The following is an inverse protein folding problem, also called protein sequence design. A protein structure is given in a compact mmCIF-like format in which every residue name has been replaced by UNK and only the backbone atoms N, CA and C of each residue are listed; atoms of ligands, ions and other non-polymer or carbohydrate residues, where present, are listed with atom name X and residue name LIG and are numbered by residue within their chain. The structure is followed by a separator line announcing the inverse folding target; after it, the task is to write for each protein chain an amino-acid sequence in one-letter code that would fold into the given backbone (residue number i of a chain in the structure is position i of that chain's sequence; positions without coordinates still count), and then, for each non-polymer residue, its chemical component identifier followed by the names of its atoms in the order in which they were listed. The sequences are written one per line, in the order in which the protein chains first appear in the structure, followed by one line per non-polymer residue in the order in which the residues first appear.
data_IF_182595022186
#
_entry.id   IF_182595022186
#
_cell.length_a   1.000
_cell.length_b   1.000
_cell.length_c   1.000
_cell.angle_alpha   90.00
_cell.angle_beta   90.00
_cell.angle_gamma   90.00
#
_symmetry.space_group_name_H-M   'P 1'
#
loop_
_entity.id
_entity.type
_entity.pdbx_description
1 polymer ?
#
# COMPACT_ATOMS: atom_id res chain seq x y z
N UNK A 1 7.98 -37.39 6.60
CA UNK A 1 8.31 -35.54 7.90
C UNK A 1 8.11 -34.48 6.74
N UNK A 2 7.07 -33.95 7.24
CA UNK A 2 6.43 -32.49 6.49
C UNK A 2 7.42 -31.48 7.77
N UNK A 3 8.21 -30.71 6.61
CA UNK A 3 9.29 -30.03 7.34
C UNK A 3 9.26 -28.71 7.50
N UNK A 4 9.24 -27.73 8.09
CA UNK A 4 8.46 -26.41 8.55
C UNK A 4 9.05 -25.59 7.32
N UNK A 5 8.83 -24.74 6.35
CA UNK A 5 9.85 -24.06 5.05
C UNK A 5 10.22 -22.87 5.69
N UNK A 6 11.25 -22.62 5.65
CA UNK A 6 12.00 -21.08 5.77
C UNK A 6 12.41 -20.54 4.77
N UNK A 7 11.94 -19.77 4.29
CA UNK A 7 12.23 -18.88 3.02
C UNK A 7 13.77 -18.18 3.15
N UNK A 8 14.17 -18.19 1.96
CA UNK A 8 15.52 -17.51 1.81
C UNK A 8 15.57 -16.24 1.04
N UNK A 9 16.11 -15.51 1.21
CA UNK A 9 15.55 -13.76 0.40
C UNK A 9 16.14 -14.15 -1.11
N UNK A 10 16.92 -15.16 -1.66
CA UNK A 10 17.36 -15.62 -2.68
C UNK A 10 16.35 -16.24 -3.66
N UNK A 11 15.69 -17.34 -2.97
CA UNK A 11 15.11 -18.07 -3.91
C UNK A 11 13.21 -17.70 -3.53
N UNK A 12 13.11 -16.38 -3.48
CA UNK A 12 11.71 -16.36 -2.88
C UNK A 12 11.43 -15.45 -4.09
N UNK A 13 10.26 -16.04 -5.30
CA UNK A 13 9.58 -15.45 -5.98
C UNK A 13 8.90 -14.55 -5.63
N UNK A 14 8.90 -13.16 -6.84
CA UNK A 14 8.42 -12.18 -6.73
C UNK A 14 7.18 -11.92 -7.96
N UNK A 15 6.16 -11.75 -7.75
CA UNK A 15 5.16 -11.28 -9.12
C UNK A 15 5.18 -9.89 -8.60
N UNK A 16 4.59 -9.54 -9.98
CA UNK A 16 3.88 -7.97 -9.79
C UNK A 16 2.58 -7.90 -10.32
N UNK A 17 1.78 -7.48 -9.15
CA UNK A 17 0.40 -7.21 -8.92
C UNK A 17 -0.26 -5.96 -9.50
N UNK A 18 -0.86 -5.48 -10.09
CA UNK A 18 -2.01 -4.11 -10.67
C UNK A 18 -3.07 -4.17 -9.87
N UNK A 19 -3.75 -3.04 -8.81
CA UNK A 19 -4.99 -3.31 -7.96
C UNK A 19 -5.84 -2.27 -8.68
N UNK A 20 -6.74 -1.84 -9.21
CA UNK A 20 -7.69 -0.91 -9.65
C UNK A 20 -8.55 -0.56 -7.56
N UNK A 21 -8.01 0.71 -7.47
CA UNK A 21 -8.88 1.29 -6.12
C UNK A 21 -9.81 2.16 -6.74
N UNK A 22 -10.61 2.35 -7.80
CA UNK A 22 -11.65 2.94 -8.40
C UNK A 22 -12.76 2.57 -7.22
N UNK A 23 -13.67 3.35 -6.58
CA UNK A 23 -14.55 3.08 -5.44
C UNK A 23 -14.48 2.14 -4.35
N UNK A 24 -13.12 2.27 -3.76
CA UNK A 24 -12.64 1.07 -2.47
C UNK A 24 -12.11 2.29 -1.93
N UNK A 25 -13.10 2.16 -0.55
CA UNK A 25 -12.50 2.76 0.62
C UNK A 25 -11.20 2.40 0.72
N UNK A 26 -10.46 3.33 1.34
CA UNK A 26 -9.04 3.89 1.02
C UNK A 26 -8.15 2.35 2.34
N UNK A 27 -8.94 2.33 3.59
CA UNK A 27 -8.70 1.78 4.62
C UNK A 27 -9.00 0.34 3.79
N UNK A 28 -9.60 -0.75 3.45
CA UNK A 28 -9.84 -1.67 2.36
C UNK A 28 -8.56 -1.89 1.70
N UNK A 29 -8.38 -0.99 0.60
CA UNK A 29 -7.63 -1.18 -0.52
C UNK A 29 -6.23 -1.29 0.27
N UNK A 30 -5.71 -0.49 1.66
CA UNK A 30 -4.78 -0.42 2.48
C UNK A 30 -4.01 -1.83 2.68
N UNK A 31 -5.13 -2.25 3.48
CA UNK A 31 -5.39 -3.44 4.37
C UNK A 31 -4.72 -4.42 3.63
N UNK A 32 -5.52 -4.79 1.86
CA UNK A 32 -4.89 -5.74 1.37
C UNK A 32 -3.75 -5.53 0.63
N UNK A 33 -3.38 -4.61 0.67
CA UNK A 33 -2.23 -4.58 -0.52
C UNK A 33 -0.87 -4.69 0.74
N UNK A 34 -0.66 -3.88 1.87
CA UNK A 34 0.13 -4.65 3.07
C UNK A 34 0.23 -5.79 2.89
N UNK A 35 -0.93 -6.63 3.54
CA UNK A 35 -0.73 -8.02 3.53
C UNK A 35 -0.26 -8.78 2.20
N UNK A 36 -0.08 -8.04 0.85
CA UNK A 36 0.17 -8.73 -0.27
C UNK A 36 1.66 -8.76 -0.39
N UNK A 37 2.03 -7.46 0.40
CA UNK A 37 3.80 -6.35 0.28
C UNK A 37 4.54 -7.45 1.33
N UNK A 38 3.81 -7.59 2.48
CA UNK A 38 4.26 -8.76 3.58
C UNK A 38 4.36 -9.95 3.46
N UNK A 39 3.87 -10.66 2.30
CA UNK A 39 3.52 -12.08 1.58
C UNK A 39 2.75 -12.65 2.59
N UNK A 40 1.52 -12.13 3.60
CA UNK A 40 1.44 -13.29 4.09
C UNK A 40 0.23 -13.77 3.26
N UNK A 41 -0.06 -14.01 2.66
CA UNK A 41 -1.07 -14.62 1.58
C UNK A 41 0.00 -15.94 0.70
N UNK A 42 1.28 -16.10 0.67
CA UNK A 42 2.00 -17.01 0.53
C UNK A 42 2.51 -17.86 1.74
N UNK A 43 1.99 -19.26 1.21
CA UNK A 43 2.52 -20.24 2.25
C UNK A 43 4.03 -20.61 2.91
N UNK A 44 4.83 -19.65 1.86
CA UNK A 44 6.19 -20.04 2.61
C UNK A 44 6.50 -18.59 3.47
N UNK A 45 5.35 -17.86 3.57
CA UNK A 45 5.63 -16.79 4.93
C UNK A 45 6.48 -16.68 5.89
N UNK A 46 7.44 -16.13 6.20
CA UNK A 46 8.66 -16.27 6.65
C UNK A 46 8.86 -14.71 8.03
N UNK A 47 8.60 -14.58 8.92
CA UNK A 47 8.42 -12.92 9.83
C UNK A 47 9.76 -12.34 9.40
N UNK A 48 10.77 -13.07 9.47
CA UNK A 48 12.40 -12.14 8.77
C UNK A 48 12.51 -12.09 7.84
N UNK A 49 12.04 -12.39 6.56
CA UNK A 49 12.33 -12.70 5.34
C UNK A 49 11.52 -11.73 4.60
N UNK A 50 11.48 -10.89 3.70
CA UNK A 50 10.69 -10.04 2.99
C UNK A 50 10.29 -11.42 1.11
N UNK A 51 9.01 -11.47 1.89
CA UNK A 51 8.62 -12.50 1.35
C UNK A 51 7.57 -11.83 -0.09
N UNK A 52 6.85 -11.01 0.79
CA UNK A 52 5.73 -10.18 -0.57
C UNK A 52 6.08 -10.13 -1.66
N UNK A 53 5.45 -9.54 -2.45
CA UNK A 53 5.27 -9.15 -3.98
C UNK A 53 5.08 -7.65 -4.53
N UNK A 54 5.69 -7.48 -5.40
CA UNK A 54 5.17 -6.40 -5.73
C UNK A 54 3.95 -5.98 -6.37
N UNK A 55 3.25 -4.72 -5.81
CA UNK A 55 1.99 -4.07 -6.16
C UNK A 55 2.34 -2.80 -6.61
N UNK A 56 1.30 -2.93 -7.80
CA UNK A 56 1.31 -1.19 -8.33
C UNK A 56 -0.27 -1.19 -8.25
N UNK A 57 -0.94 0.19 -7.40
CA UNK A 57 -2.02 0.62 -7.62
C UNK A 57 -2.15 2.09 -8.64
N UNK A 58 -3.54 1.86 -9.52
CA UNK A 58 -3.93 3.02 -10.38
C UNK A 58 -5.44 3.27 -9.77
N UNK A 59 -5.35 4.43 -9.90
CA UNK A 59 -6.94 5.29 -9.76
C UNK A 59 -6.65 5.47 -8.30
N UNK A 60 -5.79 6.37 -7.59
CA UNK A 60 -5.97 6.80 -6.21
C UNK A 60 -6.82 7.70 -6.00
N UNK A 61 -6.99 8.66 -6.96
CA UNK A 61 -7.83 9.93 -7.23
C UNK A 61 -9.05 9.73 -6.99
N UNK A 62 -9.60 8.20 -7.40
CA UNK A 62 -10.73 7.72 -7.21
C UNK A 62 -11.32 6.57 -6.62
N UNK A 63 -10.85 6.63 -5.28
CA UNK A 63 -10.85 6.22 -3.94
C UNK A 63 -11.67 6.80 -3.14
N UNK A 64 -12.53 5.86 -2.28
CA UNK A 64 -13.25 6.39 -1.24
C UNK A 64 -12.79 6.75 0.09
N UNK A 65 -13.50 7.42 0.82
CA UNK A 65 -13.30 7.94 2.25
C UNK A 65 -14.59 8.10 2.56
N UNK A 66 -15.23 7.08 4.04
CA UNK A 66 -16.54 7.02 4.17
C UNK A 66 -16.68 7.61 5.27
N UNK A 67 -17.79 8.42 5.26
CA UNK A 67 -18.40 9.43 7.08
C UNK A 67 -17.91 10.90 6.00
N UNK A 68 -17.34 11.48 7.20
CA UNK A 68 -16.68 13.19 6.74
C UNK A 68 -15.50 13.25 7.24
N UNK A 69 -14.46 11.44 6.87
CA UNK A 69 -13.26 11.91 7.07
C UNK A 69 -12.73 12.70 5.93
N UNK A 70 -13.38 13.23 4.77
CA UNK A 70 -12.77 13.86 3.68
C UNK A 70 -11.85 15.82 4.17
N UNK A 71 -13.23 16.10 5.17
CA UNK A 71 -13.23 16.85 5.89
C UNK A 71 -12.46 17.24 7.30
N UNK A 72 -12.72 16.33 8.43
CA UNK A 72 -12.47 15.88 9.39
C UNK A 72 -10.97 15.32 9.39
N UNK A 73 -10.86 14.38 8.96
CA UNK A 73 -9.39 13.92 9.14
C UNK A 73 -8.31 14.69 7.96
N UNK A 74 -7.20 15.03 9.32
CA UNK A 74 -5.93 15.59 8.72
C UNK A 74 -5.01 14.81 9.34
N UNK A 75 -3.94 15.26 8.27
CA UNK A 75 -2.23 14.94 8.47
C UNK A 75 -1.48 16.09 9.09
N UNK A 76 -0.73 15.31 9.83
CA UNK A 76 -0.18 16.29 10.77
C UNK A 76 1.88 16.08 9.95
N UNK A 77 2.42 17.22 10.51
CA UNK A 77 3.43 16.79 9.64
C UNK A 77 4.37 18.13 10.92
N UNK A 78 5.15 17.74 11.64
CA UNK A 78 6.16 19.53 12.52
C UNK A 78 8.05 19.07 12.02
N UNK A 79 8.41 20.21 11.48
CA UNK A 79 9.13 20.54 11.51
C UNK A 79 10.77 20.42 12.38
N UNK A 80 9.88 20.10 13.59
CA UNK A 80 11.06 20.41 14.52
C UNK A 80 11.52 21.26 15.21
N UNK A 81 11.03 22.73 14.61
CA UNK A 81 11.14 24.00 15.29
C UNK A 81 10.05 24.42 16.27
N UNK A 82 9.56 25.25 17.15
CA UNK A 82 8.84 25.77 17.50
C UNK A 82 7.72 26.08 16.89
N UNK A 83 6.62 25.96 17.08
CA UNK A 83 5.49 26.18 16.31
C UNK A 83 5.39 25.89 14.80
N UNK A 84 6.26 24.62 14.69
CA UNK A 84 6.59 24.08 13.51
C UNK A 84 5.81 23.39 13.01
N UNK A 85 3.99 22.76 13.35
CA UNK A 85 3.64 22.03 13.19
C UNK A 85 2.33 22.24 11.99
N UNK A 86 2.47 21.76 10.79
CA UNK A 86 1.74 21.72 9.84
C UNK A 86 0.88 20.67 9.97
N UNK A 87 -0.73 21.48 9.08
CA UNK A 87 -1.59 20.56 9.21
C UNK A 87 -2.30 20.21 7.74
N UNK A 88 -3.20 19.65 6.92
CA UNK A 88 -3.42 19.07 5.80
C UNK A 88 -4.47 18.62 5.84
N UNK A 89 -5.55 19.02 5.23
CA UNK A 89 -6.94 18.18 5.25
C UNK A 89 -7.21 17.15 4.21
N UNK A 90 -7.52 15.61 4.35
CA UNK A 90 -7.82 14.74 3.58
C UNK A 90 -8.30 15.23 2.30
N UNK A 91 -9.25 15.76 2.24
CA UNK A 91 -9.60 16.63 1.18
C UNK A 91 -8.89 17.47 -0.07
N UNK A 92 -7.55 18.09 0.32
CA UNK A 92 -6.73 18.89 0.08
C UNK A 92 -5.57 17.87 -0.58
N UNK A 93 -5.15 16.68 0.30
CA UNK A 93 -4.05 15.71 -0.14
C UNK A 93 -5.21 15.11 -0.94
N UNK A 94 -6.31 14.43 -1.02
CA UNK A 94 -6.99 13.67 -2.17
C UNK A 94 -7.32 14.26 -3.49
N UNK A 95 -7.15 15.66 -3.78
CA UNK A 95 -7.11 16.49 -4.83
C UNK A 95 -5.83 16.62 -5.35
N UNK A 96 -4.93 16.79 -4.57
CA UNK A 96 -3.51 17.18 -5.14
C UNK A 96 -2.19 15.94 -4.95
N UNK A 97 -2.65 15.07 -3.34
CA UNK A 97 -1.54 13.84 -4.02
C UNK A 97 -2.43 12.86 -3.04
N UNK A 98 -3.24 12.40 -4.14
CA UNK A 98 -4.10 10.76 -3.56
C UNK A 98 -3.12 9.31 -3.53
N UNK A 99 -2.17 9.54 -4.40
CA UNK A 99 -0.64 9.01 -4.23
C UNK A 99 -0.44 8.52 -2.66
N UNK A 100 0.19 9.70 -2.22
CA UNK A 100 0.69 9.93 -1.30
C UNK A 100 -0.21 9.41 0.49
N UNK A 101 -1.49 9.73 0.06
CA UNK A 101 -2.72 9.57 1.30
C UNK A 101 -2.88 7.90 1.43
N UNK A 102 -2.83 7.38 0.41
CA UNK A 102 -2.74 5.72 -0.05
C UNK A 102 -1.11 4.97 0.43
N UNK A 103 -0.27 5.77 0.19
CA UNK A 103 1.48 5.39 0.43
C UNK A 103 1.11 5.73 2.14
N UNK A 104 1.08 6.18 2.68
CA UNK A 104 0.50 6.85 4.28
C UNK A 104 -0.15 5.68 4.67
N UNK A 105 -1.38 5.71 4.40
CA UNK A 105 -1.96 4.19 5.16
C UNK A 105 -1.19 3.02 5.14
N UNK A 106 -1.04 3.08 3.85
CA UNK A 106 0.02 1.66 3.73
C UNK A 106 1.12 1.47 4.77
N UNK A 107 1.79 2.22 4.43
CA UNK A 107 3.32 2.63 5.83
C UNK A 107 2.91 2.41 6.89
N UNK A 108 1.59 2.59 7.59
CA UNK A 108 1.15 2.89 8.95
C UNK A 108 0.85 1.42 9.48
N UNK A 109 0.89 0.45 8.00
CA UNK A 109 0.13 -1.13 8.27
C UNK A 109 1.54 -2.17 8.39
N UNK A 110 2.60 -1.70 7.68
CA UNK A 110 3.67 -2.44 7.48
C UNK A 110 4.72 -1.95 8.72
N UNK A 111 5.40 -3.51 9.24
CA UNK A 111 6.42 -3.16 9.79
C UNK A 111 6.98 -1.80 10.29
N UNK A 112 7.75 -1.48 11.12
CA UNK A 112 8.38 -0.17 11.36
C UNK A 112 9.69 -0.60 11.47
N UNK A 113 10.29 -1.48 10.88
CA UNK A 113 11.51 -1.59 11.24
C UNK A 113 12.25 -1.59 9.50
N UNK A 114 13.79 -1.89 9.46
CA UNK A 114 14.28 -1.88 8.04
C UNK A 114 13.70 -3.10 7.20
N UNK A 115 13.46 -3.83 7.45
CA UNK A 115 12.37 -5.27 6.30
C UNK A 115 11.40 -4.56 6.53
N UNK A 116 10.29 -3.60 7.09
CA UNK A 116 9.19 -2.36 6.50
C UNK A 116 9.32 -1.73 5.72
N UNK A 117 10.46 -1.33 5.73
CA UNK A 117 10.93 -0.31 4.84
C UNK A 117 11.26 -0.76 3.41
N UNK A 118 12.27 -1.56 3.27
CA UNK A 118 12.32 -2.52 1.69
C UNK A 118 10.78 -3.18 1.06
N UNK A 119 9.64 -3.63 2.45
CA UNK A 119 8.58 -4.27 1.64
C UNK A 119 7.64 -3.11 1.08
N UNK A 120 8.05 -1.95 2.17
CA UNK A 120 7.21 -0.36 1.56
C UNK A 120 7.67 -0.01 -0.28
N UNK A 121 9.27 -0.38 -0.15
CA UNK A 121 9.50 0.41 -2.08
C UNK A 121 9.27 -0.74 -3.06
N UNK A 122 8.54 -2.00 -2.32
CA UNK A 122 7.75 -2.19 -3.62
C UNK A 122 6.52 -2.29 -3.99
N UNK A 123 5.80 -0.87 -3.19
CA UNK A 123 4.43 -0.57 -3.61
C UNK A 123 4.71 1.08 -4.79
N UNK A 124 3.77 0.60 -5.41
CA UNK A 124 4.24 1.76 -6.55
C UNK A 124 2.24 2.32 -6.43
N UNK A 125 2.02 3.28 -6.55
CA UNK A 125 1.16 4.43 -6.73
C UNK A 125 0.86 5.48 -7.68
N UNK A 126 0.30 4.92 -8.45
CA UNK A 126 -0.59 6.39 -9.56
C UNK A 126 -1.61 6.88 -9.35
N UNK A 127 -1.94 7.98 -9.24
CA UNK A 127 -2.87 8.92 -9.34
C UNK A 127 -4.06 8.29 -10.47
N UNK A 128 -3.31 8.20 -11.99
CA UNK A 128 -4.19 7.78 -13.17
C UNK A 128 -4.70 6.51 -13.20
N UNK A 129 -5.02 6.11 -14.43
CA UNK A 129 -5.18 4.38 -15.27
C UNK A 129 -3.59 3.93 -15.51
N UNK A 130 -2.84 4.90 -15.80
CA UNK A 130 -1.29 4.19 -16.62
C UNK A 130 -0.64 4.53 -15.20
N UNK A 131 0.35 3.33 -15.35
CA UNK A 131 1.58 2.96 -15.04
C UNK A 131 3.14 2.64 -15.88
N UNK A 132 4.13 2.89 -15.68
CA UNK A 132 5.13 2.22 -17.06
C UNK A 132 5.83 0.93 -16.40
N UNK A 133 5.23 -0.27 -16.14
CA UNK A 133 5.25 -0.97 -15.59
C UNK A 133 4.81 -2.18 -16.10
N UNK A 134 4.18 -1.89 -17.55
CA UNK A 134 3.91 -3.17 -18.45
C UNK A 134 5.03 -4.24 -18.74
N UNK A 135 6.07 -3.73 -19.02
CA UNK A 135 7.31 -4.78 -18.75
C UNK A 135 7.53 -5.38 -18.25
N UNK A 136 7.14 -5.67 -16.76
CA UNK A 136 6.57 -6.52 -15.87
C UNK A 136 5.44 -7.31 -15.77
N UNK A 137 4.51 -7.12 -16.91
CA UNK A 137 3.68 -8.23 -16.86
C UNK A 137 2.81 -8.05 -15.93
N UNK A 138 1.79 -7.39 -14.83
CA UNK A 138 1.88 -6.86 -13.38
C UNK A 138 0.43 -8.04 -13.98
N UNK A 139 -0.20 -8.85 -13.20
CA UNK A 139 -1.45 -8.77 -12.89
C UNK A 139 -2.35 -9.00 -11.99
N UNK A 140 -3.48 -8.60 -12.95
CA UNK A 140 -4.95 -7.67 -12.04
C UNK A 140 -5.21 -8.40 -10.38
N UNK A 141 -5.21 -8.19 -9.65
CA UNK A 141 -5.37 -8.30 -8.42
C UNK A 141 -6.84 -7.52 -7.50
N UNK A 142 -7.56 -8.47 -7.27
CA UNK A 142 -8.79 -7.96 -6.91
C UNK A 142 -9.12 -7.64 -5.58
N UNK A 143 -9.80 -6.83 -4.91
CA UNK A 143 -9.61 -6.51 -3.82
C UNK A 143 -11.15 -7.21 -3.35
N UNK A 144 -11.14 -7.92 -2.08
CA UNK A 144 -11.69 -8.73 -1.47
C UNK A 144 -12.73 -7.91 -0.06
N UNK A 145 -13.89 -8.51 -0.38
CA UNK A 145 -15.10 -7.60 0.51
C UNK A 145 -15.54 -6.22 0.23
N UNK A 146 -15.20 -5.64 -0.88
CA UNK A 146 -15.88 -4.47 -1.42
C UNK A 146 -17.10 -5.10 -2.19
N UNK A 147 -18.53 -4.87 -1.61
CA UNK A 147 -19.78 -4.73 -2.40
C UNK A 147 -19.81 -3.72 -3.55
N UNK A 148 -19.60 -4.58 -4.39
CA UNK A 148 -20.25 -3.97 -5.96
C UNK A 148 -21.27 -2.77 -5.51
#
# INVERSE_FOLDING_TARGET
MKTTVMAKSETVDRKWYVVDATNIPLGRVASQVAAVLRGKNKPIYTPHVDTGDFVIVINTDKMVLTGNKLEDKKYFHHSGYPGGIKEATYKDLMNNKSDFVLEKAIKGMLPKNSLGKKMFKKLKCYKGAEHPHQAQQPVELKIKGVRG
#
